data_IF_432102817362
#
_entry.id   IF_432102817362
#
_cell.length_a   1.000
_cell.length_b   1.000
_cell.length_c   1.000
_cell.angle_alpha   90.00
_cell.angle_beta   90.00
_cell.angle_gamma   90.00
#
_symmetry.space_group_name_H-M   'P 1'
#
loop_
_entity.id
_entity.type
_entity.pdbx_description
1 polymer ?
#
# COMPACT_ATOMS: atom_id res chain seq x y z
N UNK A 1 9.81 104.87 -14.18
CA UNK A 1 8.89 104.02 -14.87
C UNK A 1 9.89 102.93 -15.33
N UNK A 2 10.08 102.22 -15.00
CA UNK A 2 11.23 101.08 -15.70
C UNK A 2 12.49 100.44 -16.47
N UNK A 3 12.97 99.57 -16.31
CA UNK A 3 12.30 97.71 -16.02
C UNK A 3 13.87 97.26 -14.99
N UNK A 4 13.43 96.65 -14.30
CA UNK A 4 14.17 95.90 -13.52
C UNK A 4 14.64 94.70 -14.97
N UNK A 5 16.01 94.15 -15.10
CA UNK A 5 16.61 93.08 -16.06
C UNK A 5 17.42 92.20 -15.26
N UNK A 6 17.09 90.96 -14.81
CA UNK A 6 17.84 90.13 -14.55
C UNK A 6 19.14 89.56 -14.46
N UNK A 7 19.92 89.37 -13.11
CA UNK A 7 21.27 88.30 -13.08
C UNK A 7 21.51 87.52 -13.93
N UNK A 8 22.01 87.71 -15.26
CA UNK A 8 22.51 86.64 -16.06
C UNK A 8 23.57 85.54 -15.27
N UNK A 9 23.13 84.03 -14.91
CA UNK A 9 23.41 83.05 -14.29
C UNK A 9 25.04 83.12 -14.22
N UNK A 10 25.91 82.81 -13.48
CA UNK A 10 27.14 82.43 -13.77
C UNK A 10 27.83 80.87 -14.55
N UNK A 11 28.65 81.23 -15.75
CA UNK A 11 28.68 80.63 -16.59
C UNK A 11 29.21 78.83 -16.35
N UNK A 12 30.41 78.93 -15.16
CA UNK A 12 30.72 77.99 -14.28
C UNK A 12 29.94 77.31 -13.53
N UNK A 13 28.91 77.40 -13.30
CA UNK A 13 27.55 77.08 -12.44
C UNK A 13 26.92 75.91 -13.32
N UNK A 14 26.64 76.71 -14.88
CA UNK A 14 25.76 76.43 -16.02
C UNK A 14 26.56 75.09 -16.49
N UNK A 15 28.11 74.87 -16.20
CA UNK A 15 28.82 73.77 -17.25
C UNK A 15 29.19 72.67 -16.07
N UNK A 16 29.16 73.10 -14.60
CA UNK A 16 29.17 71.96 -13.91
C UNK A 16 27.95 71.18 -14.06
N UNK A 17 26.39 72.01 -13.88
CA UNK A 17 24.83 72.02 -14.29
C UNK A 17 25.40 70.58 -15.05
N UNK A 18 25.59 71.27 -16.55
CA UNK A 18 25.52 70.66 -17.66
C UNK A 18 26.71 69.44 -17.57
N UNK A 19 27.78 69.00 -16.90
CA UNK A 19 28.25 67.60 -16.44
C UNK A 19 27.60 66.77 -15.21
N UNK A 20 27.15 67.31 -14.78
CA UNK A 20 26.24 67.02 -13.80
C UNK A 20 25.15 65.57 -14.28
N UNK A 21 24.24 66.96 -15.26
CA UNK A 21 23.20 66.23 -16.04
C UNK A 21 23.67 65.18 -16.63
N UNK A 22 25.00 65.40 -17.27
CA UNK A 22 25.45 64.35 -18.48
C UNK A 22 25.45 63.08 -17.71
N UNK A 23 26.17 62.84 -16.41
CA UNK A 23 26.71 61.88 -15.55
C UNK A 23 25.43 61.09 -15.07
N UNK A 24 24.28 61.96 -14.87
CA UNK A 24 22.95 61.39 -14.48
C UNK A 24 22.22 61.00 -15.31
N UNK A 25 22.04 61.46 -17.19
CA UNK A 25 21.68 60.78 -17.65
C UNK A 25 22.27 59.08 -18.07
N UNK A 26 23.93 58.93 -18.21
CA UNK A 26 24.63 58.10 -18.16
C UNK A 26 23.88 57.25 -17.17
N UNK A 27 24.18 57.29 -15.81
CA UNK A 27 23.82 56.38 -15.24
C UNK A 27 22.40 55.72 -14.88
N UNK A 28 21.31 56.90 -15.48
CA UNK A 28 19.82 56.36 -15.33
C UNK A 28 20.17 55.49 -16.70
N UNK A 29 20.52 55.20 -17.89
CA UNK A 29 20.98 54.61 -18.73
C UNK A 29 21.61 53.56 -18.64
N UNK A 30 22.65 53.07 -17.66
CA UNK A 30 23.42 52.18 -17.48
C UNK A 30 22.50 51.55 -16.11
N UNK A 31 21.90 52.15 -14.90
CA UNK A 31 20.73 51.39 -14.04
C UNK A 31 19.76 50.96 -14.68
N UNK A 32 18.80 51.48 -16.13
CA UNK A 32 18.07 50.98 -17.48
C UNK A 32 18.46 49.86 -17.73
N UNK A 33 19.95 49.47 -18.40
CA UNK A 33 20.76 48.76 -19.07
C UNK A 33 20.97 47.45 -17.51
N UNK A 34 21.44 47.58 -16.65
CA UNK A 34 21.10 46.72 -15.42
C UNK A 34 19.77 46.25 -15.01
N UNK A 35 19.05 46.60 -14.88
CA UNK A 35 17.25 46.18 -14.49
C UNK A 35 17.17 45.31 -15.28
N UNK A 36 17.57 45.65 -16.69
CA UNK A 36 17.39 44.63 -17.89
C UNK A 36 17.62 43.48 -18.12
N UNK A 37 18.96 43.62 -17.56
CA UNK A 37 20.03 42.12 -17.36
C UNK A 37 19.63 41.66 -16.59
N UNK A 38 19.08 42.09 -15.42
CA UNK A 38 18.76 41.21 -14.18
C UNK A 38 17.35 40.66 -14.18
N UNK A 39 16.33 41.68 -14.71
CA UNK A 39 14.83 40.78 -15.41
C UNK A 39 15.32 39.69 -16.15
N UNK A 40 15.65 39.92 -17.27
CA UNK A 40 16.22 38.60 -18.01
C UNK A 40 16.96 37.82 -17.98
N UNK A 41 18.09 37.82 -17.07
CA UNK A 41 18.17 36.51 -16.12
C UNK A 41 17.57 36.02 -15.30
N UNK A 42 16.14 36.85 -14.63
CA UNK A 42 14.97 36.32 -13.55
C UNK A 42 14.07 35.08 -14.58
N UNK A 43 13.68 36.12 -15.80
CA UNK A 43 12.77 35.11 -16.50
C UNK A 43 13.68 34.14 -17.13
N UNK A 44 14.65 34.12 -17.71
CA UNK A 44 15.96 32.60 -18.29
C UNK A 44 15.65 31.47 -17.15
N UNK A 45 15.97 31.70 -15.46
CA UNK A 45 15.99 31.29 -14.93
C UNK A 45 14.49 30.88 -14.67
N UNK A 46 13.67 31.81 -14.22
CA UNK A 46 12.03 31.17 -14.35
C UNK A 46 12.07 29.79 -14.94
N UNK A 47 11.75 30.37 -16.63
CA UNK A 47 12.04 29.38 -17.92
C UNK A 47 12.69 27.94 -17.61
N UNK A 48 13.80 27.90 -17.31
CA UNK A 48 14.56 26.73 -17.07
C UNK A 48 14.80 25.93 -15.97
N UNK A 49 13.60 26.89 -15.00
CA UNK A 49 13.25 25.78 -14.00
C UNK A 49 11.95 25.01 -13.85
N UNK A 50 11.08 25.71 -14.95
CA UNK A 50 9.77 25.08 -15.51
C UNK A 50 9.88 24.16 -16.35
N UNK A 51 10.77 24.04 -17.39
CA UNK A 51 11.63 22.91 -18.54
C UNK A 51 12.02 21.98 -17.60
N UNK A 52 12.80 22.18 -16.76
CA UNK A 52 13.29 21.04 -16.11
C UNK A 52 11.96 20.61 -15.10
N UNK A 53 11.25 20.92 -14.12
CA UNK A 53 10.05 20.39 -14.33
C UNK A 53 8.74 19.81 -14.71
N UNK A 54 8.88 20.05 -16.15
CA UNK A 54 8.61 19.18 -17.10
C UNK A 54 8.86 17.99 -17.47
N UNK A 55 10.53 18.16 -17.55
CA UNK A 55 11.16 16.81 -17.81
C UNK A 55 11.54 15.63 -16.90
N UNK A 56 11.28 16.49 -15.49
CA UNK A 56 11.42 15.53 -14.25
C UNK A 56 10.28 14.70 -13.99
N UNK A 57 9.07 15.85 -14.37
CA UNK A 57 7.53 14.82 -14.14
C UNK A 57 7.77 13.89 -15.48
N UNK A 58 7.81 14.33 -16.71
CA UNK A 58 7.76 13.00 -17.58
C UNK A 58 8.25 11.94 -17.49
N UNK A 59 10.11 12.18 -17.04
CA UNK A 59 10.70 11.10 -16.38
C UNK A 59 10.05 10.31 -14.97
N UNK A 60 9.52 10.84 -14.48
CA UNK A 60 8.66 10.17 -13.38
C UNK A 60 7.88 9.47 -13.71
N UNK A 61 6.64 9.71 -14.65
CA UNK A 61 5.51 9.33 -15.24
C UNK A 61 6.12 7.74 -15.87
N UNK A 62 6.93 8.06 -16.50
CA UNK A 62 7.72 6.89 -17.15
C UNK A 62 8.30 6.06 -16.76
N UNK A 63 8.49 6.37 -14.95
CA UNK A 63 8.91 5.56 -14.54
C UNK A 63 7.96 4.68 -13.64
N UNK A 64 7.16 5.33 -13.40
CA UNK A 64 5.65 4.39 -12.99
C UNK A 64 5.40 3.61 -14.18
N UNK A 65 5.37 4.16 -15.15
CA UNK A 65 4.84 3.12 -15.87
C UNK A 65 5.63 1.83 -16.36
N UNK A 66 7.04 1.74 -16.58
CA UNK A 66 8.01 0.89 -16.06
C UNK A 66 7.66 -0.10 -14.80
N UNK A 67 7.24 0.79 -13.42
CA UNK A 67 7.16 -0.02 -12.49
C UNK A 67 5.53 -0.90 -12.64
N UNK A 68 4.68 0.09 -13.50
CA UNK A 68 3.44 -1.40 -13.59
C UNK A 68 3.22 -2.24 -14.79
N UNK A 69 4.28 -2.07 -15.18
CA UNK A 69 4.95 -2.93 -16.47
C UNK A 69 5.72 -4.21 -15.72
N UNK A 70 6.30 -4.24 -14.93
CA UNK A 70 6.89 -5.07 -13.59
C UNK A 70 5.96 -6.00 -13.08
N UNK A 71 5.10 -5.34 -12.44
CA UNK A 71 4.00 -5.76 -11.96
C UNK A 71 3.06 -6.58 -12.79
N UNK A 72 2.80 -6.13 -13.59
CA UNK A 72 1.68 -7.17 -15.03
C UNK A 72 2.72 -8.07 -15.44
N UNK A 73 4.28 -8.38 -15.35
CA UNK A 73 4.82 -8.78 -15.95
C UNK A 73 5.47 -9.99 -14.64
N UNK A 74 5.68 -9.89 -13.64
CA UNK A 74 6.07 -10.82 -12.78
C UNK A 74 4.73 -11.32 -12.22
N UNK A 75 3.42 -10.63 -12.22
CA UNK A 75 2.18 -11.57 -11.91
C UNK A 75 1.84 -12.30 -13.52
N UNK A 76 2.11 -12.42 -14.41
CA UNK A 76 2.06 -12.94 -15.46
C UNK A 76 2.87 -13.71 -15.42
N UNK A 77 4.30 -14.03 -15.15
CA UNK A 77 5.20 -14.69 -15.04
C UNK A 77 4.56 -16.29 -13.71
N UNK A 78 4.17 -15.48 -13.07
CA UNK A 78 3.34 -16.37 -11.90
C UNK A 78 2.34 -17.31 -11.99
N UNK A 79 1.55 -16.83 -12.89
CA UNK A 79 -0.01 -17.73 -13.63
C UNK A 79 0.56 -18.60 -14.62
N UNK A 80 2.00 -18.37 -14.83
CA UNK A 80 2.45 -19.40 -15.76
C UNK A 80 2.30 -21.22 -14.87
N UNK A 81 2.83 -21.06 -13.78
CA UNK A 81 2.52 -22.16 -12.89
C UNK A 81 1.53 -22.84 -12.89
N UNK A 82 -0.05 -22.43 -13.65
CA UNK A 82 -0.70 -23.14 -13.83
C UNK A 82 -1.83 -23.20 -12.39
N UNK A 83 -3.14 -23.19 -12.75
CA UNK A 83 -4.32 -23.64 -11.78
C UNK A 83 -4.07 -24.71 -11.22
N UNK A 84 -4.34 -25.05 -10.14
CA UNK A 84 -5.07 -26.28 -9.66
C UNK A 84 -6.47 -26.58 -9.80
N UNK A 85 -6.76 -27.46 -10.40
CA UNK A 85 -8.06 -28.28 -10.97
C UNK A 85 -9.10 -27.92 -9.37
N UNK A 86 -10.28 -27.29 -10.01
CA UNK A 86 -10.60 -26.83 -8.81
C UNK A 86 -11.91 -27.82 -8.75
N UNK A 87 -11.96 -28.71 -7.45
CA UNK A 87 -12.51 -29.77 -6.80
C UNK A 87 -13.88 -29.08 -6.49
N UNK A 88 -15.25 -29.40 -6.66
CA UNK A 88 -16.91 -29.22 -6.37
C UNK A 88 -16.80 -29.66 -4.84
N UNK A 89 -16.53 -28.90 -3.69
CA UNK A 89 -17.24 -29.70 -2.37
C UNK A 89 -19.03 -29.84 -2.50
N UNK A 90 -19.48 -30.87 -3.17
CA UNK A 90 -20.32 -30.94 -2.98
C UNK A 90 -21.37 -31.61 -1.75
N UNK A 91 -22.82 -31.32 -1.35
CA UNK A 91 -23.49 -32.09 -0.67
C UNK A 91 -22.65 -33.21 -0.38
N UNK A 92 -22.46 -34.39 -0.50
CA UNK A 92 -21.85 -35.67 -0.20
C UNK A 92 -20.22 -35.47 0.48
N UNK A 93 -19.58 -34.65 -0.23
CA UNK A 93 -18.25 -34.14 0.32
C UNK A 93 -18.51 -33.61 1.94
N UNK A 94 -19.25 -32.86 1.84
CA UNK A 94 -19.53 -32.29 3.37
C UNK A 94 -20.47 -33.58 4.11
N UNK A 95 -21.00 -34.55 3.57
CA UNK A 95 -21.33 -35.67 4.45
C UNK A 95 -19.89 -36.92 5.12
N UNK A 96 -19.19 -36.64 3.82
CA UNK A 96 -17.99 -37.35 3.97
C UNK A 96 -17.12 -36.88 5.44
N UNK A 97 -16.74 -35.82 5.07
CA UNK A 97 -15.77 -34.79 6.14
C UNK A 97 -16.44 -34.75 7.21
N UNK A 98 -17.85 -34.92 7.37
CA UNK A 98 -18.56 -35.18 8.79
C UNK A 98 -18.77 -36.45 9.32
N UNK A 99 -18.23 -37.69 8.36
CA UNK A 99 -17.89 -39.21 8.86
C UNK A 99 -16.64 -39.11 9.04
N UNK A 100 -15.90 -38.43 8.60
CA UNK A 100 -14.22 -38.22 8.88
C UNK A 100 -14.44 -37.99 10.05
N UNK A 101 -14.58 -36.91 10.51
CA UNK A 101 -14.00 -36.42 12.04
C UNK A 101 -14.76 -36.87 12.85
N UNK A 102 -15.28 -38.23 12.89
CA UNK A 102 -15.66 -39.20 13.84
C UNK A 102 -14.30 -39.94 13.92
N UNK A 103 -14.01 -40.25 13.08
CA UNK A 103 -12.84 -41.64 13.36
C UNK A 103 -11.46 -40.66 13.69
N UNK A 104 -12.10 -39.60 14.86
CA UNK A 104 -10.53 -38.99 15.77
C UNK A 104 -9.68 -38.32 14.79
N UNK A 105 -8.47 -38.54 14.91
CA UNK A 105 -7.51 -37.88 14.63
C UNK A 105 -7.18 -38.25 13.18
N UNK A 106 -7.15 -39.43 13.00
CA UNK A 106 -6.96 -39.87 11.67
C UNK A 106 -8.41 -39.47 10.30
N UNK A 107 -9.28 -39.35 11.02
CA UNK A 107 -9.75 -38.48 9.93
C UNK A 107 -9.92 -36.97 9.94
N UNK A 108 -9.53 -36.20 10.70
CA UNK A 108 -9.41 -34.94 10.61
C UNK A 108 -7.96 -34.72 9.69
N UNK A 109 -7.17 -35.67 9.89
CA UNK A 109 -6.26 -35.56 9.21
C UNK A 109 -6.27 -35.77 7.25
N UNK A 110 -7.17 -36.48 7.35
CA UNK A 110 -8.00 -36.91 6.11
C UNK A 110 -8.68 -35.81 5.61
N UNK A 111 -9.45 -35.21 6.65
CA UNK A 111 -9.96 -33.48 6.37
C UNK A 111 -8.92 -32.55 5.24
N UNK A 112 -7.78 -32.35 6.50
CA UNK A 112 -7.02 -31.69 5.91
C UNK A 112 -6.47 -32.08 4.21
N UNK A 113 -6.06 -33.38 4.26
CA UNK A 113 -5.13 -33.91 3.28
C UNK A 113 -6.15 -33.52 2.06
N UNK A 114 -7.51 -33.71 1.88
CA UNK A 114 -8.49 -33.58 1.02
C UNK A 114 -8.39 -31.98 0.79
N UNK A 115 -8.66 -30.81 1.88
CA UNK A 115 -8.58 -30.04 1.82
C UNK A 115 -7.55 -29.25 0.56
N UNK A 116 -6.25 -29.93 0.63
CA UNK A 116 -4.58 -29.31 -0.02
C UNK A 116 -4.27 -28.22 0.56
N UNK A 117 -4.76 -27.82 1.64
CA UNK A 117 -4.06 -26.59 2.52
C UNK A 117 -2.89 -26.40 2.56
N UNK A 118 -2.41 -28.25 3.28
CA UNK A 118 -1.38 -28.43 3.75
C UNK A 118 -0.10 -28.52 3.20
N UNK A 119 1.08 -27.95 2.95
CA UNK A 119 2.55 -27.30 2.55
C UNK A 119 3.46 -28.56 3.20
N UNK A 120 3.17 -29.84 3.21
CA UNK A 120 3.86 -30.79 3.39
C UNK A 120 5.11 -30.82 2.30
N UNK A 121 5.87 -31.82 2.41
CA UNK A 121 7.32 -32.04 1.70
C UNK A 121 6.85 -33.17 0.31
N UNK A 122 5.52 -33.34 0.09
CA UNK A 122 4.87 -33.82 -0.73
C UNK A 122 4.95 -35.28 -1.34
N UNK A 123 5.39 -35.56 -0.37
CA UNK A 123 5.04 -37.32 -0.09
C UNK A 123 3.63 -37.63 0.85
N UNK A 124 2.78 -38.62 0.21
CA UNK A 124 1.65 -38.40 0.90
C UNK A 124 1.24 -39.16 1.94
N UNK A 125 2.21 -40.11 2.13
CA UNK A 125 2.26 -41.18 3.58
C UNK A 125 2.83 -40.08 4.59
N UNK A 126 3.84 -39.50 4.61
CA UNK A 126 4.95 -38.94 5.79
C UNK A 126 4.26 -37.64 5.60
N UNK A 127 3.45 -37.09 4.98
CA UNK A 127 2.34 -35.48 5.37
C UNK A 127 1.15 -36.06 6.22
N UNK A 128 0.87 -37.19 5.69
CA UNK A 128 -0.43 -37.44 6.35
C UNK A 128 -0.45 -37.63 7.79
N UNK A 129 0.77 -38.54 8.27
CA UNK A 129 1.36 -38.98 9.80
C UNK A 129 1.42 -37.26 10.38
N UNK A 130 2.04 -36.65 9.48
CA UNK A 130 1.82 -35.02 10.35
C UNK A 130 1.03 -34.31 10.69
N UNK A 131 0.01 -34.48 9.56
CA UNK A 131 -1.50 -34.15 9.77
C UNK A 131 -2.15 -34.79 10.67
N UNK A 132 -2.08 -35.94 11.51
CA UNK A 132 -2.35 -36.69 12.19
C UNK A 132 -1.89 -36.52 13.61
N UNK A 133 -0.72 -35.96 13.61
CA UNK A 133 -0.24 -35.72 14.83
C UNK A 133 -0.28 -34.00 15.18
N UNK A 134 -0.69 -33.06 14.00
CA UNK A 134 -1.05 -31.62 14.25
C UNK A 134 -2.47 -32.37 15.26
N UNK A 135 -3.32 -32.74 14.02
CA UNK A 135 -4.65 -33.42 14.98
C UNK A 135 -5.04 -33.66 16.30
N UNK A 136 -4.33 -34.70 16.25
CA UNK A 136 -3.73 -35.04 18.04
C UNK A 136 -3.40 -34.38 18.85
N UNK A 137 -2.48 -33.09 18.86
CA UNK A 137 -2.21 -31.99 19.48
C UNK A 137 -3.25 -30.85 19.73
N UNK A 138 -4.43 -31.01 18.55
CA UNK A 138 -5.49 -29.87 18.85
C UNK A 138 -5.54 -28.64 18.91
N UNK A 139 -6.45 -28.30 20.36
CA UNK A 139 -6.39 -26.66 19.76
C UNK A 139 -5.43 -26.19 20.93
N UNK A 140 -4.04 -26.63 20.67
CA UNK A 140 -2.75 -26.17 21.43
C UNK A 140 -2.20 -24.83 20.74
N UNK A 141 -2.30 -23.78 21.34
CA UNK A 141 -1.87 -22.50 21.05
C UNK A 141 -0.03 -22.47 20.56
N UNK A 142 0.03 -23.33 21.33
CA UNK A 142 1.81 -23.43 20.60
C UNK A 142 2.20 -24.44 19.20
N UNK A 143 0.99 -24.80 18.83
CA UNK A 143 1.05 -25.88 17.45
C UNK A 143 0.67 -24.97 15.92
N UNK A 144 1.73 -24.50 15.08
CA UNK A 144 1.05 -24.24 14.20
C UNK A 144 1.72 -25.32 12.78
N UNK A 145 0.57 -25.34 12.26
CA UNK A 145 0.37 -26.14 10.85
C UNK A 145 1.12 -25.73 10.04
N UNK A 146 1.19 -26.83 8.86
CA UNK A 146 2.09 -26.39 7.73
C UNK A 146 1.10 -25.81 6.87
N UNK A 147 0.67 -24.76 7.10
CA UNK A 147 -0.07 -24.09 6.27
C UNK A 147 -0.85 -22.63 6.66
N UNK A 148 -0.86 -21.68 5.48
CA UNK A 148 -1.59 -20.40 6.18
C UNK A 148 -2.75 -20.41 6.79
N UNK A 149 -2.03 -20.43 8.47
CA UNK A 149 -3.39 -20.49 9.33
C UNK A 149 -2.68 -20.69 10.91
N UNK A 150 -3.13 -19.32 11.19
CA UNK A 150 -2.64 -18.90 12.48
C UNK A 150 -3.06 -19.33 13.72
N UNK A 151 -2.79 -20.33 14.40
CA UNK A 151 -3.63 -20.96 15.16
C UNK A 151 -3.64 -20.40 16.59
N UNK A 152 -2.68 -19.63 16.76
CA UNK A 152 -2.98 -19.27 18.19
C UNK A 152 -3.56 -17.76 18.21
N UNK A 153 -3.62 -17.08 16.92
CA UNK A 153 -4.46 -16.21 16.50
C UNK A 153 -5.79 -16.52 16.27
N UNK A 154 -6.05 -17.59 15.61
CA UNK A 154 -7.04 -18.17 15.67
C UNK A 154 -7.76 -18.57 16.76
N UNK A 155 -7.27 -19.45 18.09
CA UNK A 155 -7.67 -19.22 19.05
C UNK A 155 -7.99 -18.27 19.67
N UNK A 156 -7.47 -17.39 19.92
CA UNK A 156 -7.48 -16.01 20.71
C UNK A 156 -8.92 -15.37 20.33
N UNK A 157 -9.14 -15.37 18.63
CA UNK A 157 -10.05 -14.74 18.09
C UNK A 157 -11.37 -15.81 18.09
N UNK A 158 -10.98 -17.06 19.07
CA UNK A 158 -12.52 -17.82 18.77
C UNK A 158 -12.33 -18.73 20.34
N UNK A 159 -12.41 -18.81 21.40
CA UNK A 159 -12.78 -19.32 22.35
C UNK A 159 -13.32 -20.26 22.31
N UNK A 160 -14.62 -20.36 21.85
CA UNK A 160 -15.39 -21.64 21.47
C UNK A 160 -14.56 -22.50 20.77
N UNK A 161 -13.59 -22.82 20.20
CA UNK A 161 -12.72 -23.71 19.41
C UNK A 161 -11.59 -24.43 20.74
N UNK A 162 -11.62 -23.61 20.96
CA UNK A 162 -10.59 -23.85 22.06
C UNK A 162 -11.33 -24.82 23.09
N UNK A 163 -12.41 -25.32 23.15
CA UNK A 163 -13.25 -26.18 24.50
C UNK A 163 -13.30 -27.68 23.00
N UNK A 164 -13.70 -27.26 22.21
CA UNK A 164 -13.92 -28.38 20.67
C UNK A 164 -12.55 -29.12 20.75
N UNK A 165 -13.13 -30.65 20.66
CA UNK A 165 -12.18 -31.79 20.45
C UNK A 165 -11.78 -31.69 19.27
N UNK A 166 -11.42 -30.92 18.24
CA UNK A 166 -11.26 -30.34 16.79
C UNK A 166 -9.87 -29.69 16.99
N UNK A 167 -8.80 -30.13 15.99
CA UNK A 167 -7.31 -29.36 15.69
C UNK A 167 -8.23 -28.00 15.04
N UNK A 168 -7.75 -26.68 15.65
CA UNK A 168 -8.43 -25.31 14.75
C UNK A 168 -8.18 -25.50 13.27
N UNK A 169 -7.34 -25.90 12.57
CA UNK A 169 -7.47 -25.34 11.04
C UNK A 169 -8.77 -26.79 10.13
N UNK A 170 -9.15 -27.26 11.09
CA UNK A 170 -9.82 -28.61 10.94
C UNK A 170 -11.02 -28.23 11.11
N UNK A 171 -11.05 -27.05 12.41
CA UNK A 171 -12.81 -26.72 12.46
C UNK A 171 -12.59 -25.32 11.43
N UNK A 172 -12.14 -24.51 10.71
CA UNK A 172 -11.94 -23.76 9.65
C UNK A 172 -12.44 -24.55 8.35
N UNK A 173 -12.15 -25.53 8.60
CA UNK A 173 -11.77 -26.09 7.29
C UNK A 173 -13.30 -26.73 7.28
N UNK A 174 -13.86 -27.02 8.20
CA UNK A 174 -15.57 -27.32 8.17
C UNK A 174 -16.56 -26.76 8.54
N UNK A 175 -16.47 -25.71 9.15
CA UNK A 175 -17.41 -25.00 9.92
C UNK A 175 -16.79 -23.82 9.48
N UNK A 176 -15.77 -23.03 10.43
CA UNK A 176 -15.63 -21.60 11.01
C UNK A 176 -15.28 -20.82 9.34
N UNK A 177 -15.26 -21.12 7.89
CA UNK A 177 -15.02 -20.45 6.94
C UNK A 177 -16.54 -20.01 6.12
N UNK A 178 -17.29 -20.75 6.67
CA UNK A 178 -18.63 -20.53 6.54
C UNK A 178 -19.36 -19.50 7.23
N UNK A 179 -18.42 -19.09 8.64
CA UNK A 179 -19.19 -18.31 9.52
C UNK A 179 -18.39 -16.92 9.33
N UNK A 180 -17.98 -16.68 8.16
CA UNK A 180 -17.00 -15.95 8.01
C UNK A 180 -15.27 -15.32 8.83
N UNK A 181 -15.10 -16.54 9.43
CA UNK A 181 -13.99 -16.86 10.50
C UNK A 181 -12.45 -16.48 9.87
N UNK A 182 -11.23 -15.46 9.67
CA UNK A 182 -10.92 -15.79 8.87
C UNK A 182 -9.51 -16.54 9.99
N UNK A 183 -8.89 -17.84 8.93
CA UNK A 183 -7.29 -18.39 8.94
C UNK A 183 -6.61 -17.69 9.75
N UNK A 184 -5.91 -16.80 9.64
CA UNK A 184 -4.78 -15.89 9.77
C UNK A 184 -5.23 -14.32 9.96
N UNK A 185 -4.20 -13.52 10.49
CA UNK A 185 -4.35 -12.17 10.27
C UNK A 185 -4.53 -11.50 9.09
N UNK A 186 -3.96 -12.09 8.04
CA UNK A 186 -3.37 -11.50 6.59
C UNK A 186 -4.22 -12.38 5.39
N UNK A 187 -5.55 -13.38 6.03
CA UNK A 187 -6.28 -13.77 5.28
C UNK A 187 -8.06 -13.02 5.89
N UNK A 188 -8.45 -12.11 4.93
CA UNK A 188 -9.55 -11.94 5.22
C UNK A 188 -10.77 -13.13 4.56
N UNK A 189 -11.44 -13.95 5.19
CA UNK A 189 -12.50 -14.57 4.66
C UNK A 189 -13.70 -13.93 4.04
N UNK A 190 -14.34 -13.15 4.85
CA UNK A 190 -15.40 -12.83 3.88
C UNK A 190 -15.09 -11.33 2.86
N UNK A 191 -13.98 -10.75 2.88
CA UNK A 191 -13.79 -9.82 2.16
C UNK A 191 -13.29 -10.43 0.93
N UNK A 192 -12.33 -12.05 0.99
CA UNK A 192 -11.70 -12.87 -0.02
C UNK A 192 -12.69 -13.60 -0.75
N UNK A 193 -13.95 -13.93 0.37
CA UNK A 193 -15.15 -14.53 -0.14
C UNK A 193 -16.40 -13.29 -1.11
N UNK A 194 -16.29 -12.63 -0.79
CA UNK A 194 -16.68 -11.46 -1.50
C UNK A 194 -15.74 -11.27 -3.30
N UNK A 195 -15.00 -11.07 -3.05
CA UNK A 195 -14.35 -10.91 -4.36
C UNK A 195 -13.95 -11.80 -5.29
N UNK A 196 -14.26 -13.16 -4.87
CA UNK A 196 -14.36 -14.40 -5.66
C UNK A 196 -15.59 -15.34 -5.13
N UNK A 197 -16.90 -14.55 -5.43
CA UNK A 197 -17.85 -15.13 -5.08
C UNK A 197 -18.62 -16.10 -6.22
N UNK A 198 -18.31 -16.01 -7.80
CA UNK A 198 -18.86 -16.78 -8.31
C UNK A 198 -17.96 -17.80 -8.38
N UNK A 199 -16.54 -18.01 -8.11
CA UNK A 199 -16.32 -19.89 -7.95
C UNK A 199 -16.17 -19.72 -6.73
N UNK A 200 -16.34 -19.56 -5.43
CA UNK A 200 -16.55 -20.15 -4.29
C UNK A 200 -17.85 -20.33 -3.92
N UNK A 201 -19.12 -19.99 -4.62
CA UNK A 201 -20.37 -20.81 -4.82
C UNK A 201 -20.27 -21.63 -6.02
N UNK A 202 -19.38 -21.80 -6.72
CA UNK A 202 -19.41 -23.01 -8.11
C UNK A 202 -18.78 -23.95 -7.52
N UNK A 203 -18.02 -23.99 -6.30
CA UNK A 203 -17.28 -25.11 -5.80
C UNK A 203 -17.54 -25.68 -4.40
N UNK A 204 -17.83 -24.02 -3.60
CA UNK A 204 -18.16 -24.63 -2.53
C UNK A 204 -16.90 -24.66 -1.73
N UNK A 205 -16.08 -24.15 -1.96
CA UNK A 205 -14.25 -24.17 -1.26
C UNK A 205 -14.53 -23.31 -0.10
N UNK A 206 -13.92 -23.28 0.98
CA UNK A 206 -13.56 -22.07 1.58
C UNK A 206 -12.47 -21.34 0.84
N UNK A 207 -12.35 -19.90 1.20
CA UNK A 207 -11.45 -18.96 0.86
C UNK A 207 -10.54 -19.24 0.75
N UNK A 208 -9.57 -20.04 1.95
CA UNK A 208 -8.26 -20.38 2.07
C UNK A 208 -7.98 -21.38 0.92
N UNK A 209 -8.61 -22.26 0.35
CA UNK A 209 -9.11 -23.03 -0.29
C UNK A 209 -9.08 -22.96 -1.27
N UNK A 210 -9.69 -22.04 -1.80
CA UNK A 210 -9.65 -21.20 -3.17
C UNK A 210 -8.42 -20.40 -3.64
N UNK A 211 -8.25 -19.89 -2.51
CA UNK A 211 -6.84 -19.38 -2.68
C UNK A 211 -5.98 -20.13 -3.06
N UNK A 212 -5.11 -21.12 -2.44
CA UNK A 212 -4.14 -21.92 -2.85
C UNK A 212 -4.38 -22.63 -3.94
N UNK A 213 -5.44 -23.09 -4.35
CA UNK A 213 -5.44 -23.50 -5.90
C UNK A 213 -5.64 -22.81 -6.70
N UNK A 214 -6.09 -21.52 -6.95
CA UNK A 214 -6.47 -20.56 -7.74
C UNK A 214 -6.47 -19.38 -7.50
N UNK A 215 -6.62 -18.64 -6.41
CA UNK A 215 -6.66 -17.16 -6.50
C UNK A 215 -5.45 -16.94 -6.29
N UNK A 216 -4.40 -17.89 -6.31
CA UNK A 216 -3.27 -16.87 -5.59
C UNK A 216 -2.32 -16.63 -7.24
N UNK A 217 -2.20 -17.94 -7.81
CA UNK A 217 -2.07 -17.83 -9.30
C UNK A 217 -2.60 -17.06 -10.32
N UNK A 218 -3.98 -16.94 -10.08
CA UNK A 218 -4.94 -15.51 -10.67
C UNK A 218 -4.80 -13.72 -10.28
N UNK A 219 -3.77 -14.05 -9.35
CA UNK A 219 -3.15 -12.43 -8.03
C UNK A 219 -4.48 -12.41 -7.27
N UNK A 220 -4.93 -12.73 -6.83
CA UNK A 220 -6.21 -12.62 -5.69
C UNK A 220 -5.66 -12.22 -4.68
N UNK A 221 -5.80 -11.06 -4.29
CA UNK A 221 -5.32 -10.86 -2.88
C UNK A 221 -6.55 -11.44 -1.98
N UNK A 222 -5.38 -12.01 -1.00
CA UNK A 222 -6.01 -12.70 0.09
C UNK A 222 -6.44 -11.55 1.76
N UNK A 223 -5.94 -10.86 1.53
CA UNK A 223 -6.47 -9.16 2.31
C UNK A 223 -6.22 -7.77 2.18
N UNK A 224 -7.04 -7.22 2.26
CA UNK A 224 -6.36 -5.64 1.79
C UNK A 224 -5.41 -5.17 2.24
N UNK A 225 -4.54 -5.86 2.70
CA UNK A 225 -3.35 -5.00 3.04
C UNK A 225 -2.28 -6.01 2.63
N UNK A 226 -2.75 -6.69 1.55
CA UNK A 226 -1.92 -7.98 0.96
C UNK A 226 -2.14 -7.93 -0.51
N UNK A 227 -1.42 -6.85 -1.46
CA UNK A 227 -1.29 -7.01 -2.99
C UNK A 227 -0.29 -7.88 -3.50
N UNK A 228 -1.27 -8.92 -3.90
CA UNK A 228 -0.17 -10.11 -4.92
C UNK A 228 0.82 -9.58 -5.65
N UNK A 229 0.28 -8.46 -6.45
CA UNK A 229 1.02 -7.91 -8.05
C UNK A 229 2.06 -7.22 -7.64
N UNK A 230 1.67 -6.53 -6.33
CA UNK A 230 2.75 -5.54 -5.84
C UNK A 230 4.01 -5.92 -5.07
N UNK A 231 3.55 -7.49 -4.30
CA UNK A 231 4.54 -8.03 -3.26
C UNK A 231 5.18 -8.44 -4.48
N UNK A 232 5.09 -9.27 -5.83
CA UNK A 232 5.72 -10.17 -6.85
C UNK A 232 6.02 -9.56 -7.44
N UNK A 233 6.28 -8.04 -7.52
CA UNK A 233 6.85 -7.46 -8.45
C UNK A 233 8.31 -7.03 -7.67
N UNK A 234 8.40 -7.47 -6.54
CA UNK A 234 9.89 -6.94 -5.97
C UNK A 234 10.15 -8.45 -6.24
N UNK A 235 10.04 -9.19 -7.08
CA UNK A 235 10.91 -10.47 -7.15
C UNK A 235 11.19 -11.54 -6.12
N UNK A 236 10.60 -11.70 -5.47
CA UNK A 236 10.80 -12.13 -4.39
C UNK A 236 11.01 -13.78 -4.74
N UNK A 237 12.28 -14.56 -4.25
CA UNK A 237 12.59 -16.19 -5.05
C UNK A 237 11.19 -17.23 -4.30
N UNK A 238 10.60 -17.51 -5.06
CA UNK A 238 9.20 -18.53 -4.60
C UNK A 238 9.94 -19.73 -5.01
N UNK A 239 10.51 -21.09 -3.83
CA UNK A 239 9.58 -22.08 -4.38
C UNK A 239 8.63 -22.94 -5.46
N UNK A 240 9.31 -23.92 -5.74
CA UNK A 240 7.98 -24.62 -6.75
C UNK A 240 6.84 -24.97 -5.97
N UNK A 241 5.64 -24.86 -6.55
CA UNK A 241 4.21 -25.12 -5.52
C UNK A 241 3.79 -23.80 -4.24
N UNK A 242 5.08 -22.93 -4.28
CA UNK A 242 4.66 -22.24 -3.49
C UNK A 242 3.68 -20.40 -3.25
N UNK A 243 3.14 -19.95 -2.65
CA UNK A 243 2.65 -18.93 -2.59
C UNK A 243 2.96 -17.90 -2.28
N UNK A 244 2.51 -16.62 -2.56
CA UNK A 244 2.75 -15.53 -2.23
C UNK A 244 2.77 -15.00 -0.54
N UNK A 245 1.44 -15.57 -0.56
CA UNK A 245 1.11 -15.39 1.27
C UNK A 245 2.20 -15.78 2.42
N UNK A 246 1.97 -17.17 1.70
CA UNK A 246 2.62 -18.52 2.22
C UNK A 246 4.28 -17.97 2.39
N UNK A 247 5.09 -17.64 1.51
CA UNK A 247 6.21 -16.88 1.48
C UNK A 247 6.51 -16.08 2.10
N UNK A 248 5.24 -14.84 2.02
CA UNK A 248 5.43 -13.79 2.93
C UNK A 248 5.66 -13.98 4.18
N UNK A 249 4.90 -14.89 4.86
CA UNK A 249 4.38 -14.92 6.02
C UNK A 249 6.11 -15.92 6.70
N UNK A 250 6.60 -16.96 6.21
CA UNK A 250 7.78 -17.34 6.20
C UNK A 250 9.25 -16.60 6.44
N UNK A 251 9.18 -15.58 5.14
CA UNK A 251 10.72 -15.35 4.59
C UNK A 251 10.68 -14.27 3.94
N UNK A 252 9.14 -13.38 2.97
CA UNK A 252 9.52 -12.21 2.82
C UNK A 252 9.45 -10.85 3.61
N UNK A 253 8.39 -11.06 4.51
CA UNK A 253 8.13 -10.30 5.86
C UNK A 253 9.21 -10.22 6.40
N UNK A 254 10.51 -11.03 7.18
CA UNK A 254 11.58 -11.00 7.54
C UNK A 254 12.82 -10.05 6.67
N UNK A 255 12.39 -10.35 5.09
CA UNK A 255 13.45 -9.10 4.10
C UNK A 255 13.08 -8.37 3.76
N UNK A 256 12.12 -7.68 4.83
CA UNK A 256 11.41 -6.35 4.89
C UNK A 256 10.66 -6.12 3.38
N UNK A 257 10.48 -6.92 2.78
CA UNK A 257 9.73 -6.72 1.62
C UNK A 257 7.90 -6.37 2.00
N UNK A 258 7.50 -5.02 0.99
CA UNK A 258 6.11 -4.62 1.45
C UNK A 258 4.80 -5.40 0.73
N UNK A 259 4.52 -5.69 1.35
CA UNK A 259 2.90 -6.43 1.18
C UNK A 259 2.16 -5.72 0.18
N UNK A 260 1.83 -4.31 0.52
CA UNK A 260 1.09 -3.59 0.03
C UNK A 260 1.53 -1.41 -0.22
N UNK A 261 1.35 -1.28 -1.02
CA UNK A 261 1.69 0.27 -1.35
C UNK A 261 1.79 1.25 -0.33
N UNK A 262 0.72 0.79 0.12
CA UNK A 262 0.33 1.71 1.93
C UNK A 262 0.28 1.27 3.22
N UNK A 263 1.43 0.25 2.47
CA UNK A 263 2.43 0.00 3.85
C UNK A 263 3.97 0.00 3.43
N UNK A 264 4.62 0.73 4.42
CA UNK A 264 5.94 0.50 4.27
C UNK A 264 6.69 -0.04 5.56
N UNK A 265 7.03 -0.71 5.21
CA UNK A 265 7.96 -1.79 6.42
C UNK A 265 9.25 -1.17 7.10
N UNK A 266 9.91 -0.39 6.81
CA UNK A 266 10.90 0.01 6.79
C UNK A 266 10.48 1.58 7.57
N UNK A 267 9.68 2.34 7.21
CA UNK A 267 9.15 3.13 7.47
C UNK A 267 8.65 2.98 9.19
N UNK A 268 7.57 2.27 8.82
CA UNK A 268 6.98 1.29 10.37
C UNK A 268 7.96 0.85 11.22
N UNK A 269 8.94 0.05 10.93
CA UNK A 269 9.61 -0.86 11.83
C UNK A 269 10.83 0.30 12.77
N UNK A 270 11.37 1.40 11.95
CA UNK A 270 11.76 2.81 12.64
C UNK A 270 10.78 3.77 13.68
N UNK A 271 9.32 3.47 13.37
CA UNK A 271 8.31 3.32 14.92
C UNK A 271 8.44 3.07 15.75
N UNK A 272 7.73 1.92 15.26
CA UNK A 272 7.48 0.66 16.09
C UNK A 272 8.74 0.36 16.79
N UNK A 273 10.38 0.21 16.16
CA UNK A 273 11.24 -0.11 17.42
C UNK A 273 11.31 -1.68 17.18
N UNK A 274 11.55 -2.19 18.43
CA UNK A 274 11.34 -3.47 18.64
C UNK A 274 10.57 -3.88 18.09
N UNK A 275 10.20 -5.43 16.81
CA UNK A 275 8.74 -5.79 16.60
C UNK A 275 8.63 -7.35 17.46
N UNK A 276 9.50 -7.74 17.91
CA UNK A 276 9.52 -9.11 18.55
C UNK A 276 9.94 -9.96 17.91
N UNK A 277 10.87 -9.60 16.79
CA UNK A 277 11.22 -10.90 15.53
C UNK A 277 10.09 -11.02 14.56
N UNK A 278 8.81 -10.67 15.04
CA UNK A 278 7.91 -10.52 13.97
C UNK A 278 7.84 -9.77 12.30
N UNK A 279 7.64 -9.90 11.51
CA UNK A 279 6.91 -9.48 10.02
C UNK A 279 6.42 -8.17 10.64
N UNK A 280 6.91 -6.81 10.01
CA UNK A 280 6.07 -5.28 10.45
C UNK A 280 4.76 -5.24 10.20
N UNK A 281 4.10 -5.66 9.15
CA UNK A 281 3.14 -6.12 8.97
C UNK A 281 1.94 -6.37 10.17
N UNK A 282 1.97 -7.85 10.59
CA UNK A 282 1.60 -8.54 11.40
C UNK A 282 2.17 -8.02 12.94
N UNK A 283 2.94 -7.68 13.52
CA UNK A 283 3.12 -6.55 14.78
C UNK A 283 1.78 -5.24 14.37
N UNK A 284 2.19 -4.93 12.83
CA UNK A 284 1.19 -3.52 13.22
C UNK A 284 -0.63 -4.36 13.09
N UNK A 285 -0.66 -5.38 12.96
CA UNK A 285 -2.33 -5.86 12.44
C UNK A 285 -2.56 -6.33 14.24
N UNK A 286 -1.57 -6.69 14.76
CA UNK A 286 -1.53 -7.07 16.28
C UNK A 286 -1.72 -5.90 17.33
N UNK A 287 -1.15 -5.10 17.44
CA UNK A 287 -0.68 -3.84 18.42
C UNK A 287 -0.40 -2.25 17.80
N UNK A 288 0.03 -2.44 17.06
CA UNK A 288 0.76 -1.14 15.95
C UNK A 288 -0.11 -0.31 15.57
N UNK A 289 -1.53 -0.58 15.06
CA UNK A 289 -2.56 0.12 14.67
C UNK A 289 -3.69 1.23 16.19
N UNK A 290 -3.08 -0.29 17.13
CA UNK A 290 -4.56 0.18 18.39
C UNK A 290 -3.04 0.87 19.26
N UNK A 291 -2.02 0.96 19.04
CA UNK A 291 -0.83 2.43 19.85
C UNK A 291 -0.59 3.41 18.31
N UNK A 292 -1.88 3.87 17.79
CA UNK A 292 -1.60 4.86 16.47
C UNK A 292 -0.89 5.30 15.77
N UNK A 293 0.30 3.64 15.49
CA UNK A 293 1.67 3.92 14.37
C UNK A 293 1.11 3.96 13.15
N UNK A 294 1.67 5.04 12.53
CA UNK A 294 1.33 5.03 11.60
C UNK A 294 2.43 4.27 10.34
N UNK A 295 1.88 3.36 9.77
CA UNK A 295 2.22 2.33 8.54
C UNK A 295 2.80 2.47 7.46
N UNK A 296 2.75 3.85 7.42
CA UNK A 296 2.88 4.92 6.06
C UNK A 296 2.51 6.37 6.23
N UNK A 297 3.75 7.05 5.48
CA UNK A 297 3.56 8.73 5.88
C UNK A 297 2.09 9.11 5.02
N UNK A 298 1.58 8.71 4.56
CA UNK A 298 0.16 8.73 4.19
C UNK A 298 -1.15 8.20 4.66
N UNK A 299 -0.72 7.96 5.67
CA UNK A 299 -1.80 7.32 6.48
C UNK A 299 -1.45 7.35 8.00
N UNK A 300 -2.54 7.60 9.01
CA UNK A 300 -2.60 7.98 10.65
C UNK A 300 -3.76 7.54 11.09
N UNK A 301 -3.57 6.03 11.37
CA UNK A 301 -4.55 4.92 11.96
C UNK A 301 -5.18 6.19 13.47
N UNK A 302 -4.35 7.09 14.09
CA UNK A 302 -4.58 7.39 14.98
C UNK A 302 -5.66 8.51 14.90
N UNK A 303 -5.33 9.39 13.67
CA UNK A 303 -6.20 10.94 12.88
C UNK A 303 -7.61 10.18 12.78
N UNK A 304 -6.96 8.82 11.93
CA UNK A 304 -8.17 8.39 11.09
C UNK A 304 -9.42 7.46 11.85
N UNK A 305 -9.25 7.51 13.42
CA UNK A 305 -9.91 7.54 14.14
C UNK A 305 -11.04 7.97 14.94
N UNK A 306 -10.02 9.51 15.28
CA UNK A 306 -10.35 10.60 15.51
C UNK A 306 -11.01 11.39 14.61
N UNK A 307 -11.48 11.34 13.30
CA UNK A 307 -12.36 12.28 12.06
C UNK A 307 -13.51 10.57 12.48
N UNK A 308 -13.16 9.56 12.18
CA UNK A 308 -14.38 8.47 11.88
C UNK A 308 -14.33 7.47 13.31
N UNK A 309 -15.35 8.30 14.37
CA UNK A 309 -15.58 7.53 15.67
C UNK A 309 -16.30 6.32 15.13
N UNK A 310 -17.47 6.29 14.22
CA UNK A 310 -17.35 4.74 14.39
C UNK A 310 -16.67 3.85 14.08
N UNK A 311 -15.75 3.83 13.12
CA UNK A 311 -14.61 3.02 13.05
C UNK A 311 -13.83 2.87 14.65
N UNK A 312 -13.87 3.83 15.30
CA UNK A 312 -13.13 3.72 16.90
C UNK A 312 -14.17 3.18 17.79
N UNK A 313 -15.34 3.29 17.49
CA UNK A 313 -15.88 2.55 18.18
C UNK A 313 -16.40 0.72 17.90
N UNK A 314 -16.49 0.60 16.90
CA UNK A 314 -16.62 -0.68 16.07
C UNK A 314 -15.58 -1.27 16.26
N UNK A 315 -14.39 -1.13 17.01
CA UNK A 315 -12.47 -1.10 16.95
C UNK A 315 -11.95 -2.14 15.86
N UNK A 316 -12.25 -1.32 14.89
CA UNK A 316 -11.98 -1.91 13.09
C UNK A 316 -10.87 -1.32 13.16
N UNK A 317 -9.38 -2.01 12.26
CA UNK A 317 -8.52 -1.50 12.09
C UNK A 317 -8.79 -0.64 10.60
N UNK A 318 -7.87 0.54 11.09
CA UNK A 318 -8.24 1.85 10.44
C UNK A 318 -8.15 1.72 8.93
N UNK A 319 -6.12 1.05 8.30
CA UNK A 319 -6.14 1.37 6.79
C UNK A 319 -6.50 0.05 6.47
N UNK A 320 -7.22 -1.07 7.03
CA UNK A 320 -7.80 -2.49 6.70
C UNK A 320 -9.18 -1.76 5.94
N UNK A 321 -10.17 -1.21 7.00
CA UNK A 321 -11.28 -0.45 6.44
C UNK A 321 -11.03 0.72 5.56
N UNK A 322 -10.03 1.45 5.71
CA UNK A 322 -10.10 2.57 4.89
C UNK A 322 -9.49 1.85 2.87
N UNK A 323 -9.17 0.77 3.45
CA UNK A 323 -8.58 0.24 1.65
C UNK A 323 -10.20 -0.49 1.23
N UNK A 324 -10.86 -1.67 2.58
CA UNK A 324 -11.77 -2.12 1.64
C UNK A 324 -12.87 -1.02 1.59
N UNK A 325 -12.99 -0.23 2.40
CA UNK A 325 -14.52 0.85 2.48
C UNK A 325 -14.35 2.71 2.45
N UNK A 326 -13.28 2.86 3.22
CA UNK A 326 -13.27 4.20 3.50
C UNK A 326 -12.77 5.14 2.15
N UNK A 327 -11.91 4.55 1.38
CA UNK A 327 -11.45 5.35 0.28
C UNK A 327 -12.37 5.37 -0.57
N UNK A 328 -13.25 4.38 -0.85
CA UNK A 328 -14.53 3.99 -2.26
C UNK A 328 -15.62 5.09 -1.59
N UNK A 329 -15.70 5.59 0.16
CA UNK A 329 -17.11 6.04 0.27
C UNK A 329 -15.86 7.74 0.48
N UNK A 330 -14.75 8.05 -0.21
CA UNK A 330 -13.98 9.43 -0.35
C UNK A 330 -13.73 10.02 1.33
N UNK A 331 -13.50 9.39 1.75
CA UNK A 331 -12.74 9.22 3.16
C UNK A 331 -11.45 9.32 3.49
N UNK A 332 -10.42 10.22 4.08
CA UNK A 332 -9.09 10.67 4.37
C UNK A 332 -8.59 9.66 4.89
N UNK A 333 -7.62 9.18 4.35
CA UNK A 333 -6.92 8.38 5.23
C UNK A 333 -5.68 8.93 6.28
N UNK A 334 -5.49 9.98 6.18
CA UNK A 334 -4.34 11.28 6.89
C UNK A 334 -4.82 12.89 6.73
N UNK A 335 -4.10 13.63 7.81
CA UNK A 335 -4.35 15.30 7.07
C UNK A 335 -4.16 15.74 5.83
N UNK A 336 -3.11 14.52 5.65
CA UNK A 336 -2.05 14.93 4.37
C UNK A 336 -2.46 14.46 2.69
N UNK A 337 -3.47 13.42 2.90
CA UNK A 337 -4.31 12.95 1.36
C UNK A 337 -5.79 13.26 0.81
N UNK A 338 -5.81 13.85 0.52
CA UNK A 338 -8.11 13.74 0.56
C UNK A 338 -8.04 13.25 -0.85
N UNK A 339 -8.82 11.91 -0.68
CA UNK A 339 -9.28 11.30 -1.39
C UNK A 339 -10.19 12.12 -2.16
N UNK A 340 -11.19 12.50 -2.05
CA UNK A 340 -12.14 13.41 -3.13
C UNK A 340 -11.45 14.18 -3.68
N UNK A 341 -10.29 14.68 -3.37
CA UNK A 341 -9.52 15.95 -4.16
C UNK A 341 -8.82 15.12 -5.23
N UNK A 342 -8.00 14.22 -4.91
CA UNK A 342 -7.63 13.08 -6.18
C UNK A 342 -8.28 12.33 -7.11
N UNK A 343 -9.53 12.10 -6.22
CA UNK A 343 -10.20 11.48 -7.09
C UNK A 343 -10.81 12.79 -8.39
N UNK A 344 -11.25 13.55 -8.04
CA UNK A 344 -11.46 14.87 -9.00
C UNK A 344 -10.36 15.06 -9.81
N UNK A 345 -9.07 15.16 -9.28
CA UNK A 345 -8.07 15.79 -10.25
C UNK A 345 -7.49 13.99 -10.76
N UNK A 346 -8.28 13.29 -10.62
CA UNK A 346 -7.44 12.32 -11.67
C UNK A 346 -8.72 11.68 -12.87
N UNK A 347 -10.04 12.25 -12.18
CA UNK A 347 -10.90 11.97 -13.27
C UNK A 347 -11.31 10.55 -13.57
N UNK A 348 -11.69 10.43 -14.94
CA UNK A 348 -11.93 9.83 -16.06
C UNK A 348 -10.40 8.58 -16.03
N UNK A 349 -9.41 8.73 -15.57
CA UNK A 349 -7.92 8.27 -15.44
C UNK A 349 -8.03 7.56 -14.18
N UNK A 350 -8.97 7.61 -13.47
CA UNK A 350 -8.70 6.78 -12.05
C UNK A 350 -9.69 5.33 -12.71
N UNK A 351 -8.84 3.76 -12.71
CA UNK A 351 -9.86 3.25 -12.95
C UNK A 351 -10.75 2.85 -12.01
N UNK A 352 -12.21 2.11 -12.34
CA UNK A 352 -13.16 1.81 -11.12
C UNK A 352 -12.70 1.07 -10.43
N UNK A 353 -13.01 0.61 -9.28
CA UNK A 353 -13.01 0.08 -7.87
C UNK A 353 -11.17 -0.17 -7.60
N UNK A 354 -10.49 0.80 -8.30
CA UNK A 354 -9.19 1.12 -7.53
C UNK A 354 -9.48 2.07 -6.23
N UNK A 355 -8.66 1.76 -5.14
CA UNK A 355 -8.71 2.58 -4.33
C UNK A 355 -7.51 3.85 -4.75
N UNK A 356 -8.41 4.91 -4.20
CA UNK A 356 -7.63 5.97 -4.34
C UNK A 356 -6.33 6.55 -4.00
N UNK A 357 -5.35 5.89 -2.78
CA UNK A 357 -4.44 6.01 -2.38
C UNK A 357 -3.83 4.97 -2.77
N UNK A 358 -3.95 4.05 -3.17
CA UNK A 358 -3.00 2.77 -4.12
C UNK A 358 -3.59 3.30 -5.36
N UNK A 359 -4.24 3.62 -6.15
CA UNK A 359 -3.78 4.52 -7.28
C UNK A 359 -3.06 5.99 -7.68
N UNK A 360 -2.72 6.48 -6.29
CA UNK A 360 -1.91 7.51 -6.03
C UNK A 360 -0.17 7.09 -5.86
N UNK A 361 -0.31 5.90 -4.92
CA UNK A 361 1.24 5.17 -4.61
C UNK A 361 1.59 4.25 -5.87
N UNK A 362 0.74 4.14 -7.15
CA UNK A 362 1.48 2.99 -7.91
C UNK A 362 1.33 3.85 -9.20
N UNK A 363 1.34 5.35 -8.97
CA UNK A 363 1.72 6.09 -10.29
C UNK A 363 0.95 7.30 -10.53
N UNK A 364 -0.39 7.53 -9.75
CA UNK A 364 -1.68 7.97 -10.35
C UNK A 364 -0.71 9.74 -9.53
N UNK A 365 -0.52 9.65 -9.17
CA UNK A 365 0.70 10.80 -8.09
C UNK A 365 1.35 12.01 -9.40
N UNK A 366 1.86 10.97 -10.77
CA UNK A 366 2.72 11.50 -11.36
C UNK A 366 1.39 11.88 -12.59
N UNK A 367 0.14 11.37 -12.48
CA UNK A 367 -0.94 12.44 -14.14
C UNK A 367 -1.71 13.27 -12.76
N UNK A 368 -1.41 13.86 -12.03
CA UNK A 368 -1.72 15.32 -11.23
C UNK A 368 -1.19 16.26 -11.04
N UNK A 369 -2.05 17.68 -11.51
CA UNK A 369 -1.00 18.48 -10.92
C UNK A 369 -1.22 18.52 -9.14
N UNK A 370 -2.14 18.80 -8.42
CA UNK A 370 -2.07 18.99 -7.02
C UNK A 370 -2.96 17.16 -6.31
N UNK A 371 -2.08 16.65 -5.56
CA UNK A 371 -2.17 15.54 -4.78
C UNK A 371 -3.66 15.82 -3.96
N UNK A 372 -3.44 17.41 -3.48
CA UNK A 372 -4.47 18.19 -2.26
C UNK A 372 -4.32 19.73 -2.54
N UNK A 373 -5.58 20.39 -2.15
CA UNK A 373 -5.55 21.40 -2.31
C UNK A 373 -4.39 22.23 -1.78
N UNK A 374 -3.78 23.06 -2.69
CA UNK A 374 -2.55 23.84 -2.49
C UNK A 374 -1.10 23.37 -1.92
N UNK A 375 -0.82 21.95 -2.73
CA UNK A 375 0.44 21.12 -3.32
C UNK A 375 1.09 20.97 -4.53
N UNK A 376 1.30 21.87 -5.14
CA UNK A 376 1.41 22.08 -6.20
C UNK A 376 2.95 21.41 -6.89
N UNK A 377 2.69 19.66 -7.60
CA UNK A 377 3.20 19.09 -7.41
C UNK A 377 4.77 19.26 -8.28
N UNK A 378 4.69 19.92 -9.44
CA UNK A 378 5.71 20.33 -10.38
C UNK A 378 6.85 21.53 -9.72
N UNK A 379 5.88 22.54 -8.79
CA UNK A 379 6.82 23.59 -7.87
C UNK A 379 7.57 22.36 -6.51
N UNK A 380 7.35 21.70 -6.01
CA UNK A 380 7.64 21.11 -4.85
C UNK A 380 8.86 20.16 -5.65
N UNK A 381 8.73 19.49 -6.89
CA UNK A 381 9.67 18.63 -7.47
C UNK A 381 11.23 19.64 -8.26
N UNK A 382 10.36 20.85 -8.65
CA UNK A 382 11.64 21.52 -9.69
C UNK A 382 12.40 22.53 -8.10
N UNK A 383 11.44 22.87 -6.49
CA UNK A 383 12.53 22.88 -5.72
C UNK A 383 13.28 21.84 -4.95
N UNK A 384 13.17 20.21 -5.34
CA UNK A 384 13.01 18.74 -4.20
C UNK A 384 13.76 18.17 -5.69
N UNK A 385 15.24 18.16 -5.95
CA UNK A 385 15.07 17.15 -7.19
C UNK A 385 15.49 15.47 -6.52
N UNK A 386 16.13 15.81 -5.45
CA UNK A 386 16.40 14.70 -4.34
C UNK A 386 15.14 13.79 -4.30
N UNK A 387 13.83 14.84 -4.08
CA UNK A 387 12.80 13.60 -3.98
C UNK A 387 12.15 12.56 -4.84
N UNK A 388 12.58 13.34 -6.46
CA UNK A 388 12.60 12.11 -7.52
C UNK A 388 13.70 11.41 -7.84
N UNK A 389 14.64 10.87 -7.06
CA UNK A 389 15.50 10.21 -6.33
C UNK A 389 15.22 9.02 -6.25
N UNK A 390 14.39 9.06 -4.74
CA UNK A 390 13.71 8.73 -3.58
C UNK A 390 13.33 7.38 -3.92
N UNK A 391 12.06 7.46 -4.88
CA UNK A 391 11.32 7.20 -5.99
C UNK A 391 9.76 6.97 -5.00
N UNK A 392 9.50 7.29 -4.19
CA UNK A 392 8.47 8.08 -3.55
C UNK A 392 8.09 9.02 -3.94
N UNK A 393 6.65 8.95 -3.44
CA UNK A 393 5.40 10.18 -4.16
C UNK A 393 5.90 11.64 -3.21
N UNK A 394 5.34 12.76 -4.41
CA UNK A 394 6.01 13.79 -4.00
C UNK A 394 5.80 13.92 -2.74
N UNK A 395 3.80 13.93 -2.18
CA UNK A 395 3.35 13.88 -1.17
C UNK A 395 4.09 13.34 0.05
N UNK A 396 4.02 12.06 -0.47
CA UNK A 396 5.02 11.67 0.84
C UNK A 396 6.84 11.71 0.92
N UNK A 397 7.08 11.85 0.31
CA UNK A 397 8.45 13.07 0.22
C UNK A 397 8.37 14.03 1.02
N UNK A 398 7.07 14.85 1.25
CA UNK A 398 7.11 16.10 1.68
C UNK A 398 6.24 15.54 3.38
N UNK A 399 5.36 14.50 3.49
CA UNK A 399 5.02 14.03 4.39
C UNK A 399 6.20 13.49 5.85
N UNK A 400 7.06 12.14 5.11
CA UNK A 400 7.76 11.91 5.60
C UNK A 400 8.69 13.37 6.36
N UNK A 401 9.30 14.47 5.65
CA UNK A 401 9.86 15.42 6.26
C UNK A 401 8.82 16.56 7.54
N UNK A 402 7.81 16.12 7.41
CA UNK A 402 7.02 16.95 8.60
C UNK A 402 6.94 16.28 9.87
N UNK A 403 7.84 14.90 10.13
CA UNK A 403 8.59 14.78 10.89
C UNK A 403 7.09 14.22 12.07
N UNK A 404 6.32 13.18 11.26
CA UNK A 404 5.37 12.61 12.40
C UNK A 404 5.84 11.10 12.02
#
# INVERSE_FOLDING_TARGET
MTPAAEAAPDLAMLEKARTVATRMRALKRDFAGAHRLAHDAQVREALARNELGLALHAALTAQADVQAKLRRQALAAFQTRGEAPLRRRNRISRRIDRMLMRLGSLGQALVIARSGVWRGSGQAAHDLRHMAAYARRGARADVTPLAPFDQAWYLAAHPDVASARQAPLVHYLAVGHAEGRSPSPLFDEAWYRQQNASDIAATGLSGLEHYLRVGAVRGASPHPLFDVGYYLAQAPVLAAGDDPLSHYLREGGHLWLSPHPAFDPDFYGTRAGDLSGRPALLHYLDEGWRRGLSPHPLVDPAWYRQQYPEVAEADIEPLTHFLAFGGFEGRDPSPWFSTAHYRDARGEALPPGVNPLTDYLLGGAWAVAEARPGFPTVAYLAARPDAARSGVTPLEHWARRQGR
#
